data_IF_189427073147
#
_entry.id   IF_189427073147
#
_cell.length_a   1.000
_cell.length_b   1.000
_cell.length_c   1.000
_cell.angle_alpha   90.00
_cell.angle_beta   90.00
_cell.angle_gamma   90.00
#
_symmetry.space_group_name_H-M   'P 1'
#
loop_
_entity.id
_entity.type
_entity.pdbx_description
1 polymer ?
#
# COMPACT_ATOMS: atom_id res chain seq x y z
N UNK A 1 -17.34 -6.52 4.18
CA UNK A 1 -16.21 -6.97 4.99
C UNK A 1 -15.03 -7.38 4.12
N UNK A 2 -13.84 -6.92 4.49
CA UNK A 2 -12.63 -7.23 3.73
C UNK A 2 -11.41 -7.23 4.65
N UNK A 3 -10.43 -8.06 4.32
CA UNK A 3 -9.20 -8.15 5.10
C UNK A 3 -8.00 -7.75 4.27
N UNK A 4 -7.18 -6.85 4.82
CA UNK A 4 -5.99 -6.38 4.12
C UNK A 4 -4.81 -6.26 5.08
N UNK A 5 -3.61 -6.14 4.52
CA UNK A 5 -2.40 -6.02 5.33
C UNK A 5 -2.17 -4.58 5.77
N UNK A 6 -2.32 -4.33 7.07
CA UNK A 6 -2.12 -2.99 7.61
C UNK A 6 -0.84 -2.92 8.43
N UNK A 7 0.18 -2.27 7.86
CA UNK A 7 1.45 -2.11 8.53
C UNK A 7 2.40 -1.23 7.72
N UNK A 8 3.59 -1.00 8.24
CA UNK A 8 4.58 -0.18 7.56
C UNK A 8 6.00 -0.59 7.95
N UNK A 9 6.86 -0.72 6.96
CA UNK A 9 8.26 -1.11 7.19
C UNK A 9 9.18 -0.45 6.19
N UNK A 10 10.44 -0.26 6.58
CA UNK A 10 11.44 0.36 5.72
C UNK A 10 12.24 -0.70 4.98
N UNK A 11 11.57 -1.48 4.13
CA UNK A 11 12.24 -2.52 3.38
C UNK A 11 11.41 -3.03 2.22
N UNK A 12 11.38 -4.34 2.05
CA UNK A 12 10.61 -4.95 0.96
C UNK A 12 9.12 -4.73 1.16
N UNK A 13 8.53 -5.49 2.07
CA UNK A 13 7.11 -5.38 2.37
C UNK A 13 6.74 -6.10 3.65
N UNK A 14 6.13 -5.39 4.59
CA UNK A 14 5.73 -5.97 5.86
C UNK A 14 4.49 -6.84 5.71
N UNK A 15 4.18 -7.61 6.74
CA UNK A 15 3.02 -8.49 6.72
C UNK A 15 2.20 -8.35 7.99
N UNK A 16 0.96 -7.92 7.85
CA UNK A 16 0.08 -7.74 9.00
C UNK A 16 -1.39 -7.71 8.56
N UNK A 17 -1.98 -8.89 8.39
CA UNK A 17 -3.38 -9.02 7.97
C UNK A 17 -4.35 -8.59 9.05
N UNK A 18 -5.13 -7.55 8.76
CA UNK A 18 -6.11 -7.04 9.72
C UNK A 18 -7.42 -6.68 9.02
N UNK A 19 -8.54 -7.10 9.61
CA UNK A 19 -9.85 -6.82 9.03
C UNK A 19 -10.19 -5.34 9.16
N UNK A 20 -10.70 -4.76 8.08
CA UNK A 20 -11.06 -3.35 8.06
C UNK A 20 -12.38 -3.12 8.79
N UNK A 21 -12.60 -1.88 9.25
CA UNK A 21 -13.81 -1.51 9.98
C UNK A 21 -15.04 -1.49 9.08
N UNK A 22 -16.20 -1.21 9.67
CA UNK A 22 -17.44 -1.16 8.92
C UNK A 22 -17.56 0.14 8.14
N UNK A 23 -16.55 0.43 7.32
CA UNK A 23 -16.54 1.65 6.51
C UNK A 23 -15.61 1.49 5.31
N UNK A 24 -14.47 0.84 5.52
CA UNK A 24 -13.50 0.62 4.46
C UNK A 24 -13.85 -0.61 3.63
N UNK A 25 -13.53 -0.55 2.34
CA UNK A 25 -13.81 -1.66 1.44
C UNK A 25 -12.75 -1.76 0.35
N UNK A 26 -11.54 -1.35 0.68
CA UNK A 26 -10.44 -1.39 -0.28
C UNK A 26 -9.09 -1.38 0.44
N UNK A 27 -8.09 -2.00 -0.19
CA UNK A 27 -6.76 -2.06 0.39
C UNK A 27 -5.81 -1.10 -0.32
N UNK A 28 -5.00 -0.39 0.45
CA UNK A 28 -4.05 0.56 -0.10
C UNK A 28 -2.61 0.16 0.23
N UNK A 29 -1.71 0.36 -0.74
CA UNK A 29 -0.31 0.01 -0.55
C UNK A 29 0.59 1.00 -1.27
N UNK A 30 1.33 1.80 -0.50
CA UNK A 30 2.24 2.78 -1.06
C UNK A 30 3.69 2.35 -0.90
N UNK A 31 4.28 1.86 -1.99
CA UNK A 31 5.66 1.40 -1.98
C UNK A 31 6.59 2.49 -2.49
N UNK A 32 7.30 3.14 -1.57
CA UNK A 32 8.23 4.21 -1.94
C UNK A 32 9.64 3.66 -2.15
N UNK A 33 10.47 4.43 -2.84
CA UNK A 33 11.84 4.02 -3.10
C UNK A 33 12.80 5.20 -2.96
N UNK A 34 13.54 5.21 -1.86
CA UNK A 34 14.50 6.29 -1.59
C UNK A 34 15.85 5.99 -2.25
N UNK A 35 16.51 4.95 -1.78
CA UNK A 35 17.81 4.55 -2.32
C UNK A 35 17.78 3.11 -2.80
N UNK A 36 18.77 2.75 -3.63
CA UNK A 36 18.89 1.39 -4.18
C UNK A 36 19.29 0.38 -3.12
N UNK A 37 19.54 0.85 -1.91
CA UNK A 37 19.93 -0.02 -0.80
C UNK A 37 18.92 0.05 0.33
N UNK A 38 17.97 0.98 0.22
CA UNK A 38 16.94 1.15 1.25
C UNK A 38 15.62 1.59 0.63
N UNK A 39 14.53 0.96 1.05
CA UNK A 39 13.21 1.28 0.53
C UNK A 39 12.20 1.40 1.67
N UNK A 40 11.00 1.88 1.35
CA UNK A 40 9.95 2.05 2.33
C UNK A 40 8.61 1.60 1.78
N UNK A 41 7.77 1.01 2.63
CA UNK A 41 6.46 0.54 2.22
C UNK A 41 5.42 0.84 3.29
N UNK A 42 4.17 1.05 2.85
CA UNK A 42 3.08 1.34 3.77
C UNK A 42 1.76 0.77 3.26
N UNK A 43 1.06 0.05 4.13
CA UNK A 43 -0.22 -0.56 3.77
C UNK A 43 -1.26 -0.32 4.86
N UNK A 44 -2.51 -0.13 4.45
CA UNK A 44 -3.60 0.12 5.38
C UNK A 44 -4.95 -0.06 4.70
N UNK A 45 -6.03 0.11 5.47
CA UNK A 45 -7.37 -0.03 4.95
C UNK A 45 -8.00 1.34 4.67
N UNK A 46 -8.41 1.55 3.43
CA UNK A 46 -9.02 2.82 3.04
C UNK A 46 -10.25 2.59 2.16
N UNK A 47 -11.19 3.55 2.20
CA UNK A 47 -12.42 3.47 1.41
C UNK A 47 -12.17 3.65 -0.08
N UNK A 48 -11.34 4.62 -0.42
CA UNK A 48 -11.02 4.89 -1.82
C UNK A 48 -9.51 5.09 -2.00
N UNK A 49 -8.94 4.32 -2.93
CA UNK A 49 -7.50 4.40 -3.19
C UNK A 49 -7.24 4.66 -4.67
N UNK A 50 -6.44 5.68 -4.96
CA UNK A 50 -6.12 6.03 -6.35
C UNK A 50 -4.70 5.58 -6.69
N UNK A 51 -4.46 5.32 -7.98
CA UNK A 51 -3.15 4.89 -8.44
C UNK A 51 -2.25 6.09 -8.72
N UNK A 52 -1.09 6.11 -8.08
CA UNK A 52 -0.13 7.20 -8.25
C UNK A 52 0.80 6.94 -9.41
N UNK A 53 0.57 7.63 -10.52
CA UNK A 53 1.40 7.48 -11.71
C UNK A 53 2.33 8.66 -11.90
N UNK A 54 3.59 8.37 -12.23
CA UNK A 54 4.59 9.42 -12.44
C UNK A 54 5.57 9.03 -13.54
N UNK A 55 5.61 9.83 -14.59
CA UNK A 55 6.50 9.57 -15.72
C UNK A 55 6.61 10.79 -16.62
N UNK A 56 7.37 11.78 -16.16
CA UNK A 56 7.55 13.01 -16.94
C UNK A 56 8.53 13.96 -16.31
N UNK A 57 8.15 14.55 -15.18
CA UNK A 57 9.01 15.49 -14.48
C UNK A 57 9.04 15.19 -12.99
N UNK A 58 7.89 14.77 -12.45
CA UNK A 58 7.78 14.45 -11.03
C UNK A 58 8.54 13.17 -10.70
N UNK A 59 8.70 12.90 -9.41
CA UNK A 59 9.41 11.72 -8.95
C UNK A 59 8.55 10.47 -9.15
N UNK A 60 9.11 9.48 -9.85
CA UNK A 60 8.39 8.23 -10.09
C UNK A 60 8.96 7.09 -9.24
N UNK A 61 9.51 7.45 -8.08
CA UNK A 61 10.10 6.47 -7.18
C UNK A 61 9.05 5.94 -6.20
N UNK A 62 7.78 6.18 -6.51
CA UNK A 62 6.69 5.73 -5.66
C UNK A 62 5.53 5.20 -6.49
N UNK A 63 4.91 4.12 -6.01
CA UNK A 63 3.79 3.51 -6.72
C UNK A 63 2.75 2.97 -5.74
N UNK A 64 1.56 3.58 -5.75
CA UNK A 64 0.48 3.17 -4.87
C UNK A 64 -0.45 2.18 -5.56
N UNK A 65 -0.66 1.03 -4.92
CA UNK A 65 -1.52 -0.01 -5.47
C UNK A 65 -2.82 -0.12 -4.67
N UNK A 66 -3.90 -0.49 -5.35
CA UNK A 66 -5.19 -0.64 -4.70
C UNK A 66 -5.89 -1.91 -5.16
N UNK A 67 -6.61 -2.54 -4.25
CA UNK A 67 -7.33 -3.78 -4.55
C UNK A 67 -8.49 -4.00 -3.58
N UNK A 68 -9.34 -4.98 -3.88
CA UNK A 68 -10.49 -5.27 -3.04
C UNK A 68 -10.51 -6.75 -2.66
N UNK A 69 -9.40 -7.44 -2.91
CA UNK A 69 -9.30 -8.86 -2.59
C UNK A 69 -8.63 -9.07 -1.24
N UNK A 70 -9.07 -10.09 -0.52
CA UNK A 70 -8.53 -10.40 0.79
C UNK A 70 -7.01 -10.61 0.71
N UNK A 71 -6.29 -9.94 1.61
CA UNK A 71 -4.83 -10.04 1.64
C UNK A 71 -4.24 -9.83 0.25
N UNK A 72 -4.88 -8.97 -0.54
CA UNK A 72 -4.41 -8.68 -1.89
C UNK A 72 -3.06 -7.98 -1.87
N UNK A 73 -2.81 -7.23 -0.79
CA UNK A 73 -1.55 -6.50 -0.64
C UNK A 73 -0.55 -7.33 0.15
N UNK A 74 -0.70 -8.65 0.11
CA UNK A 74 0.20 -9.53 0.83
C UNK A 74 1.47 -9.84 0.05
#
# INVERSE_FOLDING_TARGET
MLDCHVCAYNGDNCFNPMRCPAMVAYCMTTRTYYTPTRMKVSKSCVPRCFETVYDGYSKHASTTSCCQYDLCNG
#
